data_IF_391891604908
#
_entry.id   IF_391891604908
#
_cell.length_a   1.000
_cell.length_b   1.000
_cell.length_c   1.000
_cell.angle_alpha   90.00
_cell.angle_beta   90.00
_cell.angle_gamma   90.00
#
_symmetry.space_group_name_H-M   'P 1'
#
loop_
_entity.id
_entity.type
_entity.pdbx_description
1 polymer ?
#
# COMPACT_ATOMS: atom_id res chain seq x y z
N UNK A 1 1.61 -30.88 2.10
CA UNK A 1 1.98 -30.39 2.42
C UNK A 1 1.50 -30.16 2.64
N UNK A 2 1.24 -29.93 2.49
CA UNK A 2 0.85 -29.18 3.34
C UNK A 2 1.22 -28.02 3.02
N UNK A 3 0.89 -28.53 3.97
CA UNK A 3 2.23 -27.78 3.92
C UNK A 3 2.02 -26.26 2.94
N UNK A 4 1.76 -26.61 1.85
CA UNK A 4 1.22 -25.38 1.08
C UNK A 4 1.05 -24.73 0.93
N UNK A 5 -0.17 -24.49 2.19
CA UNK A 5 -1.42 -23.48 2.57
C UNK A 5 -0.80 -22.55 3.55
N UNK A 6 0.33 -23.39 4.13
CA UNK A 6 1.35 -22.88 5.51
C UNK A 6 1.87 -21.59 4.39
N UNK A 7 2.81 -21.69 3.28
CA UNK A 7 3.65 -20.90 2.93
C UNK A 7 3.01 -19.89 2.49
N UNK A 8 1.74 -20.21 2.12
CA UNK A 8 0.90 -18.17 1.64
C UNK A 8 0.71 -17.28 3.48
N UNK A 9 1.34 -16.16 3.28
CA UNK A 9 1.30 -15.21 4.10
C UNK A 9 0.06 -14.38 3.90
N UNK A 10 -1.00 -14.15 4.09
CA UNK A 10 -1.87 -13.88 3.55
C UNK A 10 -2.03 -12.54 4.77
N UNK A 11 -1.39 -11.47 4.43
CA UNK A 11 -1.80 -10.09 5.39
C UNK A 11 -3.09 -8.81 4.91
N UNK A 12 -3.99 -8.68 5.77
CA UNK A 12 -4.30 -8.22 5.71
C UNK A 12 -4.53 -6.62 6.78
N UNK A 13 -4.53 -5.35 6.10
CA UNK A 13 -4.31 -4.13 6.87
C UNK A 13 -5.42 -3.25 6.68
N UNK A 14 -5.56 -2.30 7.63
CA UNK A 14 -6.42 -1.22 6.94
C UNK A 14 -5.17 0.19 7.97
N UNK A 15 -4.52 1.12 7.16
CA UNK A 15 -3.97 1.80 7.69
C UNK A 15 -4.44 3.13 7.59
N UNK A 16 -4.70 4.24 8.38
CA UNK A 16 -5.10 5.43 8.90
C UNK A 16 -3.85 6.17 8.17
N UNK A 17 -4.84 7.43 6.98
CA UNK A 17 -3.10 8.27 6.32
C UNK A 17 -3.35 9.29 7.30
N UNK A 18 -2.18 10.18 7.37
CA UNK A 18 -2.26 11.29 7.35
C UNK A 18 -1.23 12.18 6.81
N UNK A 19 -1.93 13.46 6.52
CA UNK A 19 -0.85 14.57 6.07
C UNK A 19 -1.69 14.10 4.26
N UNK A 20 -2.67 13.38 4.14
CA UNK A 20 -3.44 13.39 2.53
C UNK A 20 -4.78 13.56 2.53
N UNK A 21 -5.04 13.51 1.50
CA UNK A 21 -6.36 13.77 1.41
C UNK A 21 -7.42 11.85 0.92
N UNK A 22 -6.68 11.71 1.03
CA UNK A 22 -7.20 10.17 1.41
C UNK A 22 -7.06 10.10 2.89
N UNK A 23 -7.77 9.17 3.22
CA UNK A 23 -8.67 8.92 5.02
C UNK A 23 -8.19 7.84 5.24
N UNK A 24 -8.10 6.82 4.58
CA UNK A 24 -7.76 5.12 4.88
C UNK A 24 -6.98 4.20 3.84
N UNK A 25 -6.24 3.52 3.74
CA UNK A 25 -5.78 2.79 3.08
C UNK A 25 -5.77 0.67 3.60
N UNK A 26 -6.63 0.27 2.52
CA UNK A 26 -6.76 -1.25 2.83
C UNK A 26 -6.09 -1.90 2.14
N UNK A 27 -5.34 -2.84 2.83
CA UNK A 27 -4.16 -3.56 2.10
C UNK A 27 -4.42 -5.30 2.16
N UNK A 28 -4.02 -5.79 1.30
CA UNK A 28 -3.87 -7.26 1.11
C UNK A 28 -3.03 -7.82 0.52
N UNK A 29 -2.13 -8.22 1.32
CA UNK A 29 -0.51 -8.25 1.15
C UNK A 29 -0.14 -10.19 0.90
N UNK A 30 -0.05 -10.83 0.13
CA UNK A 30 0.22 -11.95 0.15
C UNK A 30 1.99 -12.45 -0.34
N UNK A 31 2.82 -13.07 1.13
CA UNK A 31 3.81 -13.87 -0.01
C UNK A 31 5.01 -12.79 -0.22
N UNK A 32 4.68 -10.92 0.59
CA UNK A 32 5.67 -10.24 0.10
C UNK A 32 4.97 -9.33 -1.18
N UNK A 33 3.91 -9.66 -1.82
CA UNK A 33 3.40 -9.59 -2.63
C UNK A 33 2.21 -9.06 -2.57
N UNK A 34 1.88 -7.65 -3.41
CA UNK A 34 0.70 -6.95 -2.92
C UNK A 34 -0.32 -7.29 -3.49
N UNK A 35 -1.60 -7.63 -3.31
CA UNK A 35 -2.81 -8.27 -3.62
C UNK A 35 -3.60 -7.45 -4.11
N UNK A 36 -3.90 -6.56 -3.53
CA UNK A 36 -5.03 -5.25 -3.61
C UNK A 36 -4.83 -4.34 -2.56
N UNK A 37 -5.28 -2.81 -3.12
CA UNK A 37 -4.78 -1.67 -2.63
C UNK A 37 -5.97 -1.35 -2.88
N UNK A 38 -7.08 -0.22 -1.50
CA UNK A 38 -7.64 0.09 -1.99
C UNK A 38 -7.82 1.60 -1.64
N UNK A 39 -7.98 2.55 -1.64
CA UNK A 39 -7.54 4.17 -1.02
C UNK A 39 -8.86 4.73 -1.06
N UNK A 40 -9.25 5.13 0.24
CA UNK A 40 -10.57 5.38 0.90
C UNK A 40 -10.43 7.25 0.50
N UNK A 41 -11.32 8.02 0.42
CA UNK A 41 -11.06 9.17 0.09
C UNK A 41 -10.15 10.38 -0.91
N UNK A 42 -9.86 11.08 -0.84
CA UNK A 42 -8.89 11.75 -1.83
C UNK A 42 -8.97 11.65 -3.23
N UNK A 43 -8.16 11.52 -4.22
CA UNK A 43 -8.32 11.94 -5.64
C UNK A 43 -8.27 9.97 -6.05
N UNK A 44 -9.88 10.32 -6.61
CA UNK A 44 -10.67 9.11 -7.09
C UNK A 44 -9.36 8.27 -8.29
N UNK A 45 -9.85 9.37 -9.06
CA UNK A 45 -9.13 8.95 -10.43
C UNK A 45 -7.38 8.34 -10.26
N UNK A 46 -6.96 8.97 -9.62
CA UNK A 46 -5.03 8.79 -9.54
C UNK A 46 -4.81 7.43 -8.55
N UNK A 47 -5.73 7.60 -7.45
CA UNK A 47 -5.76 6.32 -6.23
C UNK A 47 -6.33 4.99 -6.93
N UNK A 48 -6.74 5.12 -7.88
CA UNK A 48 -7.13 4.09 -8.70
C UNK A 48 -6.50 3.27 -9.49
N UNK A 49 -6.32 4.32 -10.13
CA UNK A 49 -4.49 4.18 -10.91
C UNK A 49 -3.81 3.55 -10.54
N UNK A 50 -3.32 4.20 -8.95
CA UNK A 50 -2.14 3.66 -8.57
C UNK A 50 -2.29 2.12 -8.03
N UNK A 51 -3.63 1.71 -7.14
CA UNK A 51 -4.29 1.04 -6.38
C UNK A 51 -3.71 -0.15 -7.93
N UNK A 52 -3.68 0.07 -8.97
CA UNK A 52 -4.24 -1.19 -10.04
C UNK A 52 -3.00 -1.24 -10.61
N UNK A 53 -1.86 -0.06 -10.18
CA UNK A 53 -0.18 -0.07 -10.77
C UNK A 53 0.41 -1.10 -9.73
N UNK A 54 0.27 -0.57 -8.36
CA UNK A 54 1.04 -1.52 -7.31
C UNK A 54 0.37 -3.24 -7.32
N UNK A 55 -0.82 -3.43 -7.93
CA UNK A 55 -1.17 -4.64 -7.81
C UNK A 55 -0.27 -5.75 -8.47
N UNK A 56 0.04 -6.70 -7.44
CA UNK A 56 1.06 -7.68 -8.30
C UNK A 56 2.34 -7.56 -7.59
N UNK A 57 2.79 -6.35 -7.74
CA UNK A 57 4.15 -6.33 -7.18
C UNK A 57 4.72 -6.22 -5.93
N UNK A 58 6.04 -6.82 -5.97
CA UNK A 58 6.66 -7.15 -4.68
C UNK A 58 6.93 -5.84 -3.36
N UNK A 59 6.30 -6.06 -2.51
CA UNK A 59 6.24 -4.76 -1.23
C UNK A 59 7.71 -4.36 -1.46
N UNK A 60 8.67 -4.50 -1.68
CA UNK A 60 10.29 -3.61 -1.51
C UNK A 60 10.25 -3.46 -2.58
N UNK A 61 9.32 -3.12 -4.03
CA UNK A 61 9.59 -2.64 -4.95
C UNK A 61 8.62 -1.59 -4.88
N UNK A 62 7.41 -1.79 -4.18
CA UNK A 62 6.38 -0.80 -3.80
C UNK A 62 7.14 0.68 -2.88
N UNK A 63 8.24 0.21 -2.11
CA UNK A 63 8.59 0.99 -1.34
C UNK A 63 9.90 1.71 -1.73
N UNK A 64 10.72 0.81 -2.66
CA UNK A 64 11.59 1.82 -3.01
C UNK A 64 11.32 2.81 -4.55
N UNK A 65 10.08 2.72 -4.80
CA UNK A 65 9.24 3.89 -5.93
C UNK A 65 8.95 4.78 -5.52
N UNK A 66 8.23 4.65 -4.20
CA UNK A 66 7.06 5.32 -4.07
C UNK A 66 7.51 5.90 -2.77
N UNK A 67 8.11 5.69 -1.84
CA UNK A 67 8.87 6.01 -0.27
C UNK A 67 9.53 7.44 -0.93
N UNK A 68 9.06 8.33 -0.17
CA UNK A 68 9.28 9.90 0.44
C UNK A 68 8.58 10.81 -1.31
N UNK A 69 7.66 9.99 -1.90
CA UNK A 69 7.07 10.97 -3.04
C UNK A 69 6.24 12.04 -2.09
N UNK A 70 6.08 12.91 -2.33
CA UNK A 70 5.54 14.43 -1.89
C UNK A 70 3.78 14.85 -2.76
N UNK A 71 3.33 15.29 -2.42
CA UNK A 71 2.09 15.98 -2.56
C UNK A 71 2.64 17.20 -2.84
N UNK A 72 2.57 18.00 -3.60
CA UNK A 72 2.40 19.69 -3.39
C UNK A 72 2.52 20.35 -2.36
N UNK A 73 3.06 20.76 -1.65
CA UNK A 73 3.32 21.69 -0.78
C UNK A 73 3.02 20.85 1.21
N UNK A 74 3.63 19.24 0.41
CA UNK A 74 2.92 18.80 1.88
C UNK A 74 3.86 17.83 1.85
N UNK A 75 4.51 17.33 3.50
CA UNK A 75 5.48 16.65 3.54
C UNK A 75 5.19 15.23 2.97
N UNK A 76 4.09 14.36 2.68
CA UNK A 76 3.84 12.84 2.67
C UNK A 76 3.21 13.20 1.14
N UNK A 77 2.28 12.03 0.25
CA UNK A 77 1.63 11.74 -0.57
C UNK A 77 0.65 10.65 -0.11
N UNK A 78 -0.14 10.18 -0.69
CA UNK A 78 -0.65 9.00 -0.45
C UNK A 78 0.31 7.73 -1.38
N UNK A 79 1.34 7.82 -2.62
CA UNK A 79 2.41 6.43 -2.61
C UNK A 79 2.61 6.99 -1.19
N UNK A 80 3.13 7.87 -0.96
CA UNK A 80 4.33 7.67 0.17
C UNK A 80 3.55 7.42 1.97
N UNK A 81 2.28 7.41 1.81
CA UNK A 81 1.77 7.14 2.92
C UNK A 81 1.47 5.32 2.72
N UNK A 82 0.68 4.62 1.90
CA UNK A 82 1.00 3.13 1.30
C UNK A 82 2.39 2.80 1.38
N UNK A 83 3.20 3.42 1.91
CA UNK A 83 4.73 3.12 1.96
C UNK A 83 4.86 2.54 3.44
N UNK A 84 4.27 3.59 4.25
CA UNK A 84 4.08 4.21 5.57
C UNK A 84 3.30 2.66 6.44
N UNK A 85 2.26 2.25 5.57
CA UNK A 85 1.03 1.26 6.14
C UNK A 85 2.07 -0.41 5.41
N UNK A 86 2.77 0.09 4.43
CA UNK A 86 3.69 -1.42 4.43
C UNK A 86 4.58 -1.32 5.48
N UNK A 87 5.21 -0.61 6.20
CA UNK A 87 6.38 -0.50 7.24
C UNK A 87 5.25 -0.89 8.44
N UNK A 88 4.42 -0.36 8.58
CA UNK A 88 3.75 -0.95 9.82
C UNK A 88 3.26 -2.30 9.85
N UNK A 89 3.35 -2.58 8.67
CA UNK A 89 2.91 -4.66 8.76
C UNK A 89 4.26 -5.20 8.98
N UNK A 90 5.03 -4.68 8.87
CA UNK A 90 6.83 -5.18 9.26
C UNK A 90 7.20 -5.07 7.94
N UNK A 91 7.04 -4.48 7.05
CA UNK A 91 8.33 -4.72 5.72
C UNK A 91 9.08 -3.48 5.71
#
# INVERSE_FOLDING_TARGET
KKAETRSKRIMEYVYRTQGTCSTNIELNVEDGVVKEVAFWGGCNGNLQGLSRLVKGMKVEEVIKKLEGVRCSGRPTSCPDQLCHALHEMGY
#
